data_IF_762677491419
#
_entry.id   IF_762677491419
#
_cell.length_a   1.000
_cell.length_b   1.000
_cell.length_c   1.000
_cell.angle_alpha   90.00
_cell.angle_beta   90.00
_cell.angle_gamma   90.00
#
_symmetry.space_group_name_H-M   'P 1'
#
loop_
_entity.id
_entity.type
_entity.pdbx_description
1 polymer ?
2 non-polymer ?
3 non-polymer ?
4 non-polymer ?
5 water ?
#
# COMPACT_ATOMS: atom_id res chain seq x y z
N UNK A 1 12.75 3.25 -13.99
CA UNK A 1 12.54 3.92 -12.71
C UNK A 1 11.77 5.25 -12.82
N UNK A 2 11.04 5.58 -11.75
CA UNK A 2 10.11 6.70 -11.72
C UNK A 2 10.37 7.54 -10.47
N UNK A 3 9.99 8.82 -10.52
CA UNK A 3 10.15 9.72 -9.40
C UNK A 3 8.83 9.77 -8.62
N UNK A 4 8.90 9.52 -7.32
CA UNK A 4 7.72 9.64 -6.46
C UNK A 4 7.49 11.12 -6.17
N UNK A 5 6.25 11.58 -5.90
CA UNK A 5 5.06 10.72 -5.88
C UNK A 5 4.60 10.27 -7.27
N UNK A 6 4.05 9.06 -7.33
CA UNK A 6 3.61 8.45 -8.58
C UNK A 6 2.17 7.96 -8.42
N UNK A 7 1.36 8.20 -9.45
CA UNK A 7 -0.02 7.73 -9.48
C UNK A 7 -0.14 6.66 -10.57
N UNK A 8 -0.47 5.44 -10.16
CA UNK A 8 -0.77 4.34 -11.06
C UNK A 8 -2.29 4.30 -11.29
N UNK A 9 -2.78 4.56 -12.52
CA UNK A 9 -4.21 4.40 -12.80
C UNK A 9 -4.65 2.94 -12.65
N UNK A 10 -5.84 2.75 -12.09
CA UNK A 10 -6.48 1.44 -12.01
C UNK A 10 -7.83 1.55 -12.71
N UNK A 11 -7.87 1.50 -14.06
CA UNK A 11 -9.09 1.79 -14.82
C UNK A 11 -10.22 0.81 -14.56
N UNK A 12 -11.38 1.34 -14.16
CA UNK A 12 -12.52 0.50 -13.79
C UNK A 12 -12.31 -0.16 -12.43
N UNK A 13 -11.34 0.35 -11.66
CA UNK A 13 -11.11 -0.07 -10.28
C UNK A 13 -10.40 -1.41 -10.21
N UNK A 14 -10.50 -2.05 -9.04
CA UNK A 14 -9.84 -3.32 -8.79
C UNK A 14 -10.88 -4.44 -8.80
N UNK A 15 -10.38 -5.68 -8.85
CA UNK A 15 -11.21 -6.87 -8.95
C UNK A 15 -10.46 -8.02 -8.30
N UNK A 16 -11.13 -9.01 -7.67
CA UNK A 16 -10.41 -10.18 -7.15
C UNK A 16 -9.52 -10.87 -8.17
N UNK A 17 -8.34 -11.30 -7.70
CA UNK A 17 -7.29 -11.95 -8.48
C UNK A 17 -6.35 -10.93 -9.15
N UNK A 18 -6.63 -9.63 -8.98
CA UNK A 18 -5.72 -8.59 -9.44
C UNK A 18 -4.53 -8.51 -8.47
N UNK A 19 -3.31 -8.65 -9.02
CA UNK A 19 -2.08 -8.61 -8.25
C UNK A 19 -1.28 -7.38 -8.64
N UNK A 20 -1.12 -6.44 -7.70
CA UNK A 20 -0.39 -5.20 -7.92
C UNK A 20 1.01 -5.37 -7.32
N UNK A 21 2.04 -5.14 -8.15
CA UNK A 21 3.42 -5.31 -7.74
C UNK A 21 4.14 -3.96 -7.80
N UNK A 22 4.69 -3.53 -6.65
CA UNK A 22 5.49 -2.32 -6.55
C UNK A 22 6.93 -2.74 -6.25
N UNK A 23 7.86 -2.36 -7.14
CA UNK A 23 9.29 -2.61 -6.94
C UNK A 23 10.01 -1.29 -6.69
N UNK A 24 10.93 -1.30 -5.74
CA UNK A 24 11.80 -0.14 -5.54
C UNK A 24 12.89 -0.44 -4.52
N UNK A 25 13.54 0.63 -4.05
CA UNK A 25 14.56 0.56 -3.02
C UNK A 25 14.22 1.61 -1.97
N UNK A 26 14.29 1.20 -0.69
CA UNK A 26 14.07 2.13 0.41
C UNK A 26 15.27 3.06 0.49
N UNK A 27 15.01 4.36 0.63
CA UNK A 27 16.09 5.33 0.75
C UNK A 27 16.84 5.10 2.06
N UNK A 28 18.12 5.52 2.16
CA UNK A 28 18.82 5.51 3.44
C UNK A 28 18.13 6.55 4.33
N UNK A 29 18.03 6.24 5.64
CA UNK A 29 17.41 7.13 6.61
C UNK A 29 15.95 7.39 6.26
N UNK A 30 15.27 6.38 5.70
CA UNK A 30 13.84 6.49 5.39
C UNK A 30 13.05 6.74 6.67
N UNK A 31 12.00 7.57 6.56
CA UNK A 31 11.07 7.80 7.65
C UNK A 31 9.74 7.11 7.40
N UNK A 32 9.26 7.13 6.14
CA UNK A 32 7.91 6.69 5.84
C UNK A 32 7.76 6.27 4.37
N UNK A 33 6.83 5.34 4.14
CA UNK A 33 6.36 4.96 2.82
C UNK A 33 4.83 4.94 2.88
N UNK A 34 4.16 5.28 1.76
CA UNK A 34 2.71 5.19 1.70
C UNK A 34 2.23 4.70 0.34
N UNK A 35 1.33 3.70 0.38
CA UNK A 35 0.47 3.34 -0.73
C UNK A 35 -0.95 3.80 -0.40
N UNK A 36 -1.61 4.46 -1.37
CA UNK A 36 -2.96 4.95 -1.18
C UNK A 36 -3.85 4.49 -2.33
N UNK A 37 -4.67 3.46 -2.09
CA UNK A 37 -5.70 3.04 -3.03
C UNK A 37 -6.92 3.94 -2.86
N UNK A 38 -7.25 4.73 -3.91
CA UNK A 38 -8.23 5.79 -3.77
C UNK A 38 -9.49 5.53 -4.59
N UNK A 39 -10.64 5.90 -4.00
CA UNK A 39 -11.92 6.01 -4.68
C UNK A 39 -12.32 7.48 -4.65
N UNK A 40 -11.98 8.22 -5.71
CA UNK A 40 -12.06 9.67 -5.66
C UNK A 40 -11.18 10.21 -4.53
N UNK A 41 -11.78 11.02 -3.64
CA UNK A 41 -11.06 11.60 -2.51
C UNK A 41 -10.95 10.59 -1.36
N UNK A 42 -11.74 9.51 -1.37
CA UNK A 42 -11.66 8.53 -0.30
C UNK A 42 -10.42 7.65 -0.52
N UNK A 43 -9.80 7.24 0.59
CA UNK A 43 -8.70 6.29 0.53
C UNK A 43 -9.22 4.95 1.05
N UNK A 44 -9.45 4.01 0.11
CA UNK A 44 -9.98 2.70 0.47
C UNK A 44 -8.98 1.95 1.34
N UNK A 45 -7.70 2.03 0.98
CA UNK A 45 -6.65 1.30 1.68
C UNK A 45 -5.35 2.12 1.66
N UNK A 46 -4.97 2.59 2.86
CA UNK A 46 -3.71 3.28 3.10
C UNK A 46 -2.78 2.30 3.81
N UNK A 47 -1.62 2.02 3.18
CA UNK A 47 -0.60 1.14 3.72
C UNK A 47 0.65 1.97 3.99
N UNK A 48 1.03 2.08 5.27
CA UNK A 48 1.95 3.14 5.71
C UNK A 48 3.02 2.59 6.65
N UNK A 49 4.13 2.02 6.11
CA UNK A 49 5.33 1.75 6.92
C UNK A 49 5.91 3.01 7.53
N UNK A 50 6.09 2.99 8.86
CA UNK A 50 6.73 4.05 9.61
C UNK A 50 8.00 3.51 10.25
N UNK A 51 9.14 4.15 9.95
CA UNK A 51 10.45 3.66 10.36
C UNK A 51 10.85 4.20 11.73
N UNK A 52 10.22 5.29 12.18
CA UNK A 52 10.53 5.85 13.49
C UNK A 52 9.29 6.54 14.07
N UNK A 53 8.33 5.72 14.49
CA UNK A 53 7.22 6.20 15.32
C UNK A 53 7.56 5.88 16.77
N UNK A 54 7.92 6.92 17.53
CA UNK A 54 8.39 6.78 18.89
C UNK A 54 9.50 5.73 18.95
N UNK A 55 10.45 5.82 18.02
CA UNK A 55 11.64 4.98 17.98
C UNK A 55 11.28 3.50 17.80
N UNK A 56 10.12 3.23 17.16
CA UNK A 56 9.74 1.88 16.77
C UNK A 56 9.40 1.87 15.28
N UNK A 57 9.50 0.69 14.66
CA UNK A 57 9.05 0.48 13.29
C UNK A 57 7.69 -0.21 13.35
N UNK A 58 6.72 0.33 12.60
CA UNK A 58 5.35 -0.16 12.61
C UNK A 58 4.73 0.01 11.22
N UNK A 59 3.84 -0.93 10.85
CA UNK A 59 2.97 -0.77 9.69
C UNK A 59 1.62 -0.26 10.18
N UNK A 60 1.17 0.87 9.63
CA UNK A 60 -0.16 1.42 9.90
C UNK A 60 -1.01 1.30 8.63
N UNK A 61 -2.20 0.71 8.78
CA UNK A 61 -3.20 0.65 7.70
C UNK A 61 -4.48 1.35 8.14
N UNK A 62 -5.16 2.01 7.19
CA UNK A 62 -6.39 2.72 7.51
C UNK A 62 -7.16 3.06 6.23
N UNK A 63 -8.36 3.61 6.42
CA UNK A 63 -9.24 4.10 5.38
C UNK A 63 -9.60 5.55 5.70
N UNK A 64 -9.70 6.40 4.66
CA UNK A 64 -10.13 7.78 4.82
C UNK A 64 -11.47 7.96 4.09
N UNK A 65 -12.51 8.36 4.82
CA UNK A 65 -13.84 8.59 4.26
C UNK A 65 -14.27 10.02 4.55
N UNK A 66 -14.71 10.74 3.51
CA UNK A 66 -15.15 12.13 3.67
C UNK A 66 -14.07 12.92 4.41
N UNK A 67 -12.80 12.63 4.08
CA UNK A 67 -11.63 13.34 4.57
C UNK A 67 -11.37 13.04 6.05
N UNK A 68 -11.96 11.95 6.58
CA UNK A 68 -11.73 11.55 7.97
C UNK A 68 -11.08 10.16 8.02
N UNK A 69 -9.95 10.06 8.73
CA UNK A 69 -9.31 8.78 8.97
C UNK A 69 -10.15 7.94 9.94
N UNK A 70 -10.24 6.64 9.69
CA UNK A 70 -10.98 5.72 10.54
C UNK A 70 -10.08 5.07 11.58
N UNK A 71 -10.41 3.84 11.97
CA UNK A 71 -9.65 3.11 12.96
C UNK A 71 -8.42 2.47 12.31
N UNK A 72 -7.24 2.73 12.91
CA UNK A 72 -5.99 2.16 12.41
C UNK A 72 -5.91 0.68 12.77
N UNK A 73 -5.37 -0.10 11.83
CA UNK A 73 -4.92 -1.46 12.08
C UNK A 73 -3.39 -1.47 11.99
N UNK A 74 -2.73 -1.96 13.04
CA UNK A 74 -1.27 -1.85 13.18
C UNK A 74 -0.64 -3.23 13.23
N UNK A 75 0.59 -3.32 12.72
CA UNK A 75 1.39 -4.53 12.67
C UNK A 75 2.83 -4.17 13.01
N UNK A 76 3.45 -4.91 13.94
CA UNK A 76 4.83 -4.68 14.34
C UNK A 76 5.81 -5.42 13.43
N UNK A 77 5.35 -6.50 12.78
CA UNK A 77 6.15 -7.19 11.80
C UNK A 77 6.49 -6.19 10.70
N UNK A 78 7.80 -5.97 10.49
CA UNK A 78 8.28 -4.90 9.64
C UNK A 78 9.35 -5.44 8.71
N UNK A 79 8.99 -5.79 7.44
CA UNK A 79 9.94 -6.41 6.52
C UNK A 79 10.88 -5.50 5.72
N UNK A 80 10.76 -4.18 5.89
CA UNK A 80 11.55 -3.23 5.15
C UNK A 80 12.84 -2.90 5.91
N UNK A 81 13.88 -2.57 5.15
CA UNK A 81 15.14 -2.10 5.69
C UNK A 81 15.62 -0.92 4.84
N UNK A 82 16.09 0.14 5.51
CA UNK A 82 16.65 1.29 4.81
C UNK A 82 17.76 0.84 3.86
N UNK A 83 17.70 1.33 2.62
CA UNK A 83 18.75 1.09 1.64
C UNK A 83 18.53 -0.17 0.80
N UNK A 84 17.53 -0.99 1.14
CA UNK A 84 17.39 -2.30 0.51
C UNK A 84 16.28 -2.30 -0.53
N UNK A 85 16.44 -3.12 -1.60
CA UNK A 85 15.39 -3.31 -2.59
C UNK A 85 14.23 -4.14 -2.03
N UNK A 86 13.00 -3.73 -2.38
CA UNK A 86 11.80 -4.39 -1.90
C UNK A 86 10.86 -4.70 -3.05
N UNK A 87 9.94 -5.63 -2.79
CA UNK A 87 8.79 -5.89 -3.63
C UNK A 87 7.56 -5.94 -2.72
N UNK A 88 6.62 -5.01 -2.92
CA UNK A 88 5.31 -5.05 -2.28
C UNK A 88 4.32 -5.62 -3.28
N UNK A 89 3.60 -6.66 -2.88
CA UNK A 89 2.53 -7.22 -3.70
C UNK A 89 1.21 -7.10 -2.93
N UNK A 90 0.23 -6.46 -3.58
CA UNK A 90 -1.12 -6.35 -3.06
C UNK A 90 -2.02 -7.20 -3.94
N UNK A 91 -2.54 -8.29 -3.36
CA UNK A 91 -3.46 -9.18 -4.02
C UNK A 91 -4.88 -8.83 -3.59
N UNK A 92 -5.73 -8.48 -4.56
CA UNK A 92 -7.12 -8.16 -4.27
C UNK A 92 -7.89 -9.48 -4.17
N UNK A 93 -8.52 -9.71 -3.00
CA UNK A 93 -9.38 -10.85 -2.79
C UNK A 93 -10.81 -10.35 -2.58
N UNK A 94 -11.84 -11.22 -2.62
CA UNK A 94 -13.22 -10.77 -2.49
C UNK A 94 -13.54 -9.94 -1.25
N UNK A 95 -12.90 -10.26 -0.11
CA UNK A 95 -13.21 -9.63 1.16
C UNK A 95 -12.07 -8.79 1.73
N UNK A 96 -10.87 -8.86 1.14
CA UNK A 96 -9.74 -8.13 1.70
C UNK A 96 -8.66 -7.89 0.66
N UNK A 97 -7.78 -6.93 0.98
CA UNK A 97 -6.48 -6.82 0.34
C UNK A 97 -5.50 -7.70 1.12
N UNK A 98 -4.71 -8.49 0.39
CA UNK A 98 -3.64 -9.29 0.98
C UNK A 98 -2.31 -8.69 0.55
N UNK A 99 -1.41 -8.47 1.52
CA UNK A 99 -0.11 -7.84 1.25
C UNK A 99 0.99 -8.84 1.58
N UNK A 100 1.90 -9.03 0.61
CA UNK A 100 3.14 -9.76 0.82
C UNK A 100 4.32 -8.86 0.46
N UNK A 101 5.39 -8.94 1.25
CA UNK A 101 6.60 -8.18 0.99
C UNK A 101 7.75 -9.17 0.81
N UNK A 102 8.49 -9.02 -0.30
CA UNK A 102 9.62 -9.88 -0.60
C UNK A 102 9.20 -11.35 -0.50
N UNK A 103 8.02 -11.67 -1.04
CA UNK A 103 7.49 -13.01 -1.14
C UNK A 103 7.16 -13.63 0.22
N UNK A 104 6.93 -12.80 1.24
CA UNK A 104 6.46 -13.28 2.53
C UNK A 104 5.17 -12.55 2.90
N UNK A 105 4.14 -13.31 3.27
CA UNK A 105 2.88 -12.74 3.68
C UNK A 105 3.11 -11.76 4.84
N UNK A 106 2.44 -10.60 4.77
CA UNK A 106 2.58 -9.58 5.80
C UNK A 106 1.26 -9.39 6.55
N UNK A 107 0.19 -9.04 5.83
CA UNK A 107 -1.08 -8.74 6.48
C UNK A 107 -2.25 -8.86 5.50
N UNK A 108 -3.46 -8.86 6.08
CA UNK A 108 -4.69 -8.71 5.32
C UNK A 108 -5.44 -7.50 5.86
N UNK A 109 -6.22 -6.86 4.99
CA UNK A 109 -7.01 -5.69 5.36
C UNK A 109 -8.40 -5.83 4.74
N UNK A 110 -9.42 -5.98 5.59
CA UNK A 110 -10.79 -6.18 5.12
C UNK A 110 -11.29 -4.94 4.38
N UNK A 111 -12.06 -5.14 3.30
CA UNK A 111 -12.59 -4.05 2.51
C UNK A 111 -13.61 -3.26 3.32
N UNK A 112 -13.31 -1.99 3.59
CA UNK A 112 -14.23 -1.05 4.21
C UNK A 112 -15.02 -0.32 3.13
N UNK A 113 -14.30 0.12 2.09
CA UNK A 113 -14.92 0.60 0.86
C UNK A 113 -15.32 -0.62 0.04
N UNK A 114 -16.61 -0.69 -0.31
CA UNK A 114 -17.19 -1.87 -0.93
C UNK A 114 -17.09 -1.82 -2.45
N UNK A 115 -17.07 -0.61 -3.03
CA UNK A 115 -17.12 -0.44 -4.47
C UNK A 115 -15.73 -0.59 -5.07
N UNK A 116 -15.27 -1.84 -5.20
CA UNK A 116 -13.93 -2.14 -5.71
C UNK A 116 -13.74 -1.55 -7.10
N UNK A 117 -14.80 -1.53 -7.92
CA UNK A 117 -14.67 -1.10 -9.31
C UNK A 117 -14.64 0.42 -9.43
N UNK A 118 -14.59 1.13 -8.29
CA UNK A 118 -14.42 2.58 -8.28
C UNK A 118 -13.10 2.98 -7.59
N UNK A 119 -12.29 2.00 -7.16
CA UNK A 119 -10.98 2.27 -6.59
C UNK A 119 -9.99 2.36 -7.74
N UNK A 120 -9.88 3.57 -8.32
CA UNK A 120 -9.37 3.72 -9.68
C UNK A 120 -7.99 4.37 -9.74
N UNK A 121 -7.34 4.58 -8.60
CA UNK A 121 -6.01 5.17 -8.55
C UNK A 121 -5.22 4.58 -7.39
N UNK A 122 -3.91 4.33 -7.61
CA UNK A 122 -2.98 3.96 -6.57
C UNK A 122 -1.89 5.03 -6.50
N UNK A 123 -1.85 5.77 -5.39
CA UNK A 123 -0.77 6.72 -5.13
C UNK A 123 0.38 6.04 -4.40
N UNK A 124 1.61 6.32 -4.83
CA UNK A 124 2.82 5.79 -4.24
C UNK A 124 3.70 6.98 -3.84
N UNK A 125 4.04 7.06 -2.55
CA UNK A 125 4.79 8.21 -2.02
C UNK A 125 5.71 7.79 -0.89
N UNK A 126 6.59 8.70 -0.50
CA UNK A 126 7.47 8.49 0.64
C UNK A 126 8.91 8.20 0.21
N UNK A 127 9.66 7.57 1.12
CA UNK A 127 11.12 7.58 1.06
C UNK A 127 11.61 6.35 0.30
N UNK A 128 11.30 6.31 -1.00
CA UNK A 128 11.72 5.21 -1.87
C UNK A 128 12.24 5.77 -3.19
N UNK A 129 13.09 4.95 -3.83
CA UNK A 129 13.33 5.03 -5.25
C UNK A 129 12.45 3.99 -5.93
N UNK A 130 11.50 4.45 -6.74
CA UNK A 130 10.50 3.58 -7.36
C UNK A 130 11.03 3.04 -8.68
N UNK A 131 11.08 1.70 -8.80
CA UNK A 131 11.58 1.04 -10.00
C UNK A 131 10.42 0.77 -10.96
N UNK A 132 9.32 0.19 -10.45
CA UNK A 132 8.16 -0.09 -11.30
C UNK A 132 6.90 -0.27 -10.45
N UNK A 133 5.75 -0.02 -11.10
CA UNK A 133 4.44 -0.25 -10.52
C UNK A 133 3.53 -0.77 -11.62
N UNK A 134 3.01 -1.99 -11.44
CA UNK A 134 2.23 -2.67 -12.47
C UNK A 134 1.29 -3.67 -11.82
N UNK A 135 0.39 -4.25 -12.62
CA UNK A 135 -0.51 -5.27 -12.12
C UNK A 135 -0.75 -6.32 -13.20
N UNK A 136 -1.25 -7.48 -12.75
CA UNK A 136 -1.67 -8.57 -13.61
C UNK A 136 -2.80 -9.32 -12.92
N UNK A 137 -3.45 -10.22 -13.65
CA UNK A 137 -4.48 -11.08 -13.11
C UNK A 137 -3.88 -12.47 -12.90
N UNK A 138 -4.02 -13.02 -11.68
CA UNK A 138 -3.45 -14.32 -11.35
C UNK A 138 -4.44 -15.41 -11.79
X LIG B 1 -5.40 9.64 13.11
X LIG B 1 -5.18 11.38 11.99
X LIG B 1 -3.27 10.87 10.41
X LIG B 1 -4.24 10.52 11.53
X LIG B 1 -4.41 9.35 12.27
X LIG B 1 -5.98 8.67 14.08
X LIG B 1 -5.02 7.84 14.86
X LIG B 1 -7.04 7.84 13.39
X LIG B 1 -2.12 8.54 7.81
X LIG B 1 0.53 10.63 5.14
X LIG B 1 1.98 11.75 3.46
X LIG B 1 3.69 9.57 3.37
X LIG B 1 2.58 9.55 4.21
X LIG B 1 0.31 9.99 6.33
X LIG B 1 0.19 12.12 10.07
X LIG B 1 -0.84 11.73 9.17
X LIG B 1 -1.14 10.34 9.15
X LIG B 1 -2.03 9.96 10.34
X LIG B 1 -5.57 8.43 16.10
X LIG B 1 -6.50 9.29 15.34
X LIG B 1 -8.03 8.66 12.92
X LIG B 1 -6.48 7.17 12.33
X LIG B 1 -5.89 10.82 12.95
X LIG B 1 -2.40 8.58 10.22
X LIG B 1 -3.02 8.18 9.00
X LIG B 1 -3.32 6.69 9.05
X LIG B 1 -4.25 6.43 10.09
X LIG B 1 -0.94 7.73 7.87
X LIG B 1 -1.77 10.04 7.84
X LIG B 1 -0.93 10.31 6.69
X LIG B 1 -1.46 11.14 5.84
X LIG B 1 -0.59 11.34 4.88
X LIG B 1 1.73 10.64 4.25
X LIG B 1 3.08 11.78 2.63
X LIG B 1 3.94 10.68 2.59
X LIG B 1 5.37 10.73 1.51
X LIG B 1 4.51 8.45 3.36
X LIG B 1 2.36 8.42 4.98
X LIG B 1 -2.94 11.90 10.56
X LIG B 1 -3.80 10.82 9.47
X LIG B 1 -3.84 8.43 12.20
X LIG B 1 -3.97 8.11 14.69
X LIG B 1 -5.21 6.78 14.78
X LIG B 1 -7.46 7.12 14.12
X LIG B 1 -2.67 8.33 6.88
X LIG B 1 1.31 12.61 3.50
X LIG B 1 0.99 9.32 6.86
X LIG B 1 0.37 13.16 9.98
X LIG B 1 1.08 11.60 9.83
X LIG B 1 -0.09 11.90 11.06
X LIG B 1 -0.20 9.76 9.22
X LIG B 1 -1.45 10.10 11.26
X LIG B 1 -7.55 9.06 15.53
X LIG B 1 -6.27 10.35 15.43
X LIG B 1 -3.97 8.72 8.88
X LIG B 1 -2.39 6.13 9.23
X LIG B 1 -3.72 6.37 8.09
X LIG B 1 -3.88 6.73 10.95
X LIG B 1 -0.16 8.30 7.90
X LIG B 1 -2.72 10.55 7.78
X LIG B 1 3.29 12.65 2.01
X LIG C 1 3.19 8.93 8.48
X LIG C 1 3.20 10.44 8.07
X LIG C 1 3.19 11.55 7.74
X LIG D 1 6.78 11.67 -2.05
#
# INVERSE_FOLDING_TARGET
PLIVPYNLPLPGGVVPRMLITILGTVKPNANRIALDFQRGNDVAFHFNPRFNENNRRVIVCNTKLDNNWGREERQSVFPFESGKPFKIQVLVEPDHFKVAVNDAHLLQYNHRVKKLNEISKLGISGDIDLTSASYTMI
A1H2L N1 N3 C4 C5 C6 C7 C8 C10 C13 C15 C17 C20 C21 C22 C1 O1 C2 C3 O2 C9 F1 F2 N2 O3 C11 C12 O4 O5 C14 N4 N5 N6 C16 C18 C19 CL1 F3 F4 H7 H6 H8 H10 H9 H13 H18 H21 H23 H2 H3 H1 H4 H5 H11 H12 H14 H15 H16 H17 H19 H20 H22
SCN S C N
CL CL
#
